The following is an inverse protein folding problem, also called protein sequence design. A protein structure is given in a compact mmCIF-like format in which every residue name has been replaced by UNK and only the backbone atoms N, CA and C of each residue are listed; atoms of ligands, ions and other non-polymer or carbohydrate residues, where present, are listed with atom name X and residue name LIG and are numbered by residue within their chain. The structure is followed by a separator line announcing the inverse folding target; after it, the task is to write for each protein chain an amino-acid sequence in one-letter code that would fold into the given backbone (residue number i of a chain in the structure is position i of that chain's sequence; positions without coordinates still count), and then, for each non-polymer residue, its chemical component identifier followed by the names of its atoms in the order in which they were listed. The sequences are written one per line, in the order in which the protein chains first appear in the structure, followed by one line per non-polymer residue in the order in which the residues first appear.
data_IF_372686757676
#
_entry.id   IF_372686757676
#
_cell.length_a   1.000
_cell.length_b   1.000
_cell.length_c   1.000
_cell.angle_alpha   90.00
_cell.angle_beta   90.00
_cell.angle_gamma   90.00
#
_symmetry.space_group_name_H-M   'P 1'
#
loop_
_entity.id
_entity.type
_entity.pdbx_description
1 polymer ?
#
# COMPACT_ATOMS: atom_id res chain seq x y z
N UNK A 1 -12.44 -21.06 -0.94
CA UNK A 1 -11.85 -20.93 -0.12
C UNK A 1 -12.27 -21.52 1.01
N UNK A 2 -10.66 -21.61 1.73
CA UNK A 2 -10.83 -22.33 3.01
C UNK A 2 -11.22 -20.99 4.34
N UNK A 3 -12.19 -21.07 5.08
CA UNK A 3 -12.74 -20.24 5.51
C UNK A 3 -11.83 -21.05 7.58
N UNK A 4 -10.83 -19.99 8.11
CA UNK A 4 -10.20 -19.85 9.12
C UNK A 4 -11.04 -18.58 10.60
N UNK A 5 -11.12 -19.34 11.05
CA UNK A 5 -11.41 -18.54 12.48
C UNK A 5 -10.08 -17.70 12.72
N UNK A 6 -10.05 -16.36 12.91
CA UNK A 6 -8.88 -15.66 13.65
C UNK A 6 -8.47 -16.22 15.23
N UNK A 7 -9.87 -16.75 16.13
CA UNK A 7 -9.21 -17.05 17.62
C UNK A 7 -8.74 -18.70 17.08
N UNK A 8 -8.18 -19.31 16.26
CA UNK A 8 -7.56 -20.26 16.34
C UNK A 8 -6.46 -20.21 15.32
N UNK A 9 -5.84 -18.96 15.09
CA UNK A 9 -4.65 -18.03 14.85
C UNK A 9 -3.64 -17.84 15.72
N UNK A 10 -2.55 -17.67 15.96
CA UNK A 10 -1.33 -17.22 16.60
C UNK A 10 -0.98 -16.32 16.25
N UNK A 11 -0.91 -15.10 16.91
CA UNK A 11 -0.20 -13.68 16.61
C UNK A 11 1.41 -14.16 16.16
N UNK A 12 2.02 -14.19 15.28
CA UNK A 12 3.59 -13.83 14.96
C UNK A 12 4.12 -12.45 14.55
N UNK A 13 5.52 -12.61 14.53
CA UNK A 13 6.06 -10.89 14.37
C UNK A 13 7.19 -11.18 12.99
N UNK A 14 7.62 -12.31 12.91
CA UNK A 14 8.86 -12.92 11.71
C UNK A 14 8.77 -11.87 10.81
N UNK A 15 9.87 -11.50 10.20
CA UNK A 15 9.89 -10.80 8.94
C UNK A 15 9.62 -11.78 7.65
N UNK A 16 8.64 -11.56 6.38
CA UNK A 16 8.26 -12.72 6.06
C UNK A 16 7.90 -12.16 4.54
N UNK A 17 8.52 -10.98 4.05
CA UNK A 17 8.67 -10.43 2.55
C UNK A 17 8.06 -11.01 1.52
N UNK A 18 8.01 -12.24 1.22
CA UNK A 18 8.39 -13.33 0.45
C UNK A 18 6.46 -13.61 0.32
N UNK A 19 5.98 -13.71 1.56
CA UNK A 19 4.54 -14.20 1.89
C UNK A 19 4.03 -12.77 1.24
N UNK A 20 4.18 -11.59 1.68
CA UNK A 20 3.73 -10.64 1.10
C UNK A 20 3.94 -10.42 -0.83
N UNK A 21 4.66 -10.82 -1.27
CA UNK A 21 4.84 -10.43 -2.63
C UNK A 21 4.15 -11.36 -3.63
N UNK A 22 3.94 -12.97 -2.72
CA UNK A 22 3.01 -13.93 -3.33
C UNK A 22 1.54 -13.67 -3.24
N UNK A 23 0.86 -13.01 -2.32
CA UNK A 23 -0.14 -12.92 -1.76
C UNK A 23 -1.11 -11.70 -1.47
N UNK A 24 0.21 -10.37 -2.20
CA UNK A 24 -0.76 -9.39 -2.01
C UNK A 24 -0.78 -8.53 -3.40
N UNK A 25 -1.83 -7.95 -3.89
CA UNK A 25 -1.71 -7.62 -5.70
C UNK A 25 -0.85 -6.70 -5.83
N UNK A 26 -0.32 -5.60 -5.20
CA UNK A 26 0.51 -5.22 -5.13
C UNK A 26 2.45 -5.14 -4.62
N UNK A 27 2.47 -6.89 -4.31
CA UNK A 27 3.21 -7.61 -3.78
C UNK A 27 3.91 -6.65 -2.24
N UNK A 28 5.11 -6.95 -2.27
CA UNK A 28 5.70 -6.26 -0.78
C UNK A 28 5.85 -5.03 -1.12
N UNK A 29 5.78 -4.30 0.16
CA UNK A 29 6.73 -2.74 -0.26
C UNK A 29 8.25 -2.98 0.61
N UNK A 30 8.94 -1.75 0.35
CA UNK A 30 10.40 -1.64 -0.19
C UNK A 30 11.00 -1.53 1.38
N UNK A 31 10.62 -1.39 2.54
CA UNK A 31 11.10 -0.80 3.37
C UNK A 31 9.92 -1.13 4.91
N UNK A 32 9.43 -2.42 5.19
CA UNK A 32 8.54 -2.67 6.17
C UNK A 32 9.38 -2.39 7.25
N UNK A 33 8.46 -2.10 8.13
CA UNK A 33 9.50 -1.73 9.61
C UNK A 33 8.81 -3.27 10.86
N UNK A 34 8.00 -3.60 10.65
CA UNK A 34 6.92 -4.80 11.56
C UNK A 34 6.09 -5.55 10.48
N UNK A 35 6.01 -6.70 11.04
CA UNK A 35 4.84 -7.66 10.49
C UNK A 35 4.05 -8.02 11.73
N UNK A 36 2.55 -8.07 11.14
CA UNK A 36 1.46 -8.98 12.40
C UNK A 36 1.37 -10.27 11.81
N UNK A 37 1.62 -11.50 11.55
CA UNK A 37 1.09 -12.39 11.01
C UNK A 37 0.11 -12.76 11.57
N UNK A 38 -0.65 -13.75 10.98
CA UNK A 38 -1.43 -14.80 11.62
C UNK A 38 -0.91 -16.75 11.07
N UNK A 39 -0.47 -17.27 12.50
CA UNK A 39 -0.55 -18.82 12.48
C UNK A 39 -1.25 -19.78 12.53
N UNK A 40 -1.52 -20.77 11.31
CA UNK A 40 -3.00 -21.60 11.78
C UNK A 40 -2.02 -22.97 11.26
N UNK A 41 -2.15 -23.82 12.44
CA UNK A 41 -1.32 -24.73 12.01
C UNK A 41 0.11 -24.89 11.04
N UNK A 42 1.01 -24.44 11.80
CA UNK A 42 2.16 -24.10 12.17
C UNK A 42 2.59 -23.06 9.94
N UNK A 43 1.78 -22.76 9.24
CA UNK A 43 1.79 -22.06 8.52
C UNK A 43 1.32 -20.32 8.58
N UNK A 44 1.52 -19.62 8.14
CA UNK A 44 1.06 -18.03 7.80
C UNK A 44 -0.37 -18.35 6.98
N UNK A 45 -1.14 -17.63 7.74
CA UNK A 45 -2.27 -17.63 6.75
C UNK A 45 -2.92 -16.20 6.63
N UNK A 46 -2.38 -15.17 6.80
CA UNK A 46 -2.57 -13.62 6.93
C UNK A 46 -1.51 -12.91 7.16
N UNK A 47 -1.65 -12.03 6.88
CA UNK A 47 -0.27 -10.71 7.33
C UNK A 47 -0.60 -9.24 7.01
N UNK A 48 -0.42 -8.79 8.06
CA UNK A 48 0.04 -7.07 7.66
C UNK A 48 0.81 -6.61 8.44
N UNK A 49 1.76 -5.45 7.32
CA UNK A 49 2.35 -4.63 7.88
C UNK A 49 2.75 -3.09 7.79
N UNK A 50 3.60 -2.69 8.66
CA UNK A 50 4.08 -1.32 8.97
C UNK A 50 5.01 -1.15 8.19
N UNK A 51 4.91 0.16 7.60
CA UNK A 51 6.18 1.47 7.43
C UNK A 51 6.08 2.85 7.91
N UNK A 52 7.53 3.00 7.21
CA UNK A 52 7.45 4.61 8.00
C UNK A 52 6.53 4.96 6.95
N UNK A 53 5.99 6.19 6.95
CA UNK A 53 5.11 7.00 6.32
C UNK A 53 5.86 7.58 5.15
N UNK A 54 5.71 7.98 4.18
CA UNK A 54 6.41 8.22 2.60
C UNK A 54 7.12 9.41 3.00
N UNK A 55 6.34 10.24 3.57
CA UNK A 55 6.61 11.93 3.53
C UNK A 55 7.73 11.78 5.01
N UNK A 56 8.90 12.06 5.43
CA UNK A 56 9.88 11.65 6.62
C UNK A 56 9.11 13.25 7.44
N UNK A 57 8.64 14.21 7.30
CA UNK A 57 8.25 15.45 8.24
C UNK A 57 7.26 14.76 8.96
N UNK A 58 6.27 13.22 8.78
CA UNK A 58 5.33 13.30 9.15
C UNK A 58 6.03 11.46 10.92
N UNK A 59 6.80 12.27 11.47
CA UNK A 59 7.25 11.17 12.64
C UNK A 59 6.20 10.03 13.19
N UNK A 60 4.92 11.22 13.96
CA UNK A 60 4.22 10.56 14.79
C UNK A 60 3.21 9.59 13.61
N UNK A 61 2.87 9.55 12.67
CA UNK A 61 2.23 9.07 11.47
C UNK A 61 2.92 7.57 11.66
N UNK A 62 2.08 6.22 11.25
CA UNK A 62 2.76 4.84 11.18
C UNK A 62 1.99 4.26 9.68
N UNK A 63 2.27 4.10 8.86
CA UNK A 63 1.59 3.42 7.73
C UNK A 63 0.91 2.12 7.54
N UNK A 64 0.05 1.84 7.61
CA UNK A 64 -0.68 0.21 7.18
C UNK A 64 -0.22 0.07 5.73
N UNK A 65 0.79 -0.41 5.28
CA UNK A 65 1.31 -0.46 4.17
C UNK A 65 1.08 -1.85 3.39
N UNK A 66 0.71 -2.74 3.84
CA UNK A 66 -0.13 -3.91 3.46
C UNK A 66 -0.90 -5.15 4.11
N UNK A 67 -1.77 -5.61 3.63
CA UNK A 67 -2.81 -6.32 4.44
C UNK A 67 -2.92 -7.66 3.19
N UNK A 68 -2.74 -9.22 3.37
CA UNK A 68 -3.35 -9.89 2.76
C UNK A 68 -3.87 -11.34 3.63
N UNK A 69 -4.52 -12.18 3.39
CA UNK A 69 -4.04 -13.43 3.25
C UNK A 69 -3.48 -14.22 2.20
N UNK A 70 -3.49 -15.73 2.52
CA UNK A 70 -2.78 -16.51 1.98
C UNK A 70 -3.96 -17.00 0.78
N UNK A 71 -3.40 -17.41 -0.53
CA UNK A 71 -4.37 -17.01 -1.65
C UNK A 71 -5.28 -18.32 -1.16
N UNK A 72 -6.51 -18.23 -1.64
CA UNK A 72 -7.86 -19.52 -1.28
C UNK A 72 -7.94 -19.27 0.25
N UNK A 73 -7.65 -18.76 1.23
CA UNK A 73 -7.97 -18.38 2.42
C UNK A 73 -8.57 -17.23 2.73
N UNK A 74 -9.79 -17.24 3.80
CA UNK A 74 -10.17 -16.48 4.37
C UNK A 74 -10.00 -16.93 5.91
N UNK A 75 -9.38 -15.58 6.67
CA UNK A 75 -9.45 -15.70 7.77
C UNK A 75 -10.12 -14.60 8.38
N UNK A 76 -11.45 -15.11 8.95
CA UNK A 76 -12.65 -14.59 9.70
C UNK A 76 -11.89 -14.01 10.51
N UNK A 77 -12.30 -12.24 11.12
CA UNK A 77 -11.66 -11.42 12.04
C UNK A 77 -9.95 -11.33 12.18
N UNK A 78 -9.60 -12.10 11.36
CA UNK A 78 -8.60 -11.68 11.01
C UNK A 78 -7.89 -10.27 10.64
N UNK A 79 -8.06 -9.65 10.13
CA UNK A 79 -8.19 -8.21 10.28
C UNK A 79 -7.90 -6.98 11.44
N UNK A 80 -9.16 -7.34 12.03
CA UNK A 80 -9.51 -6.67 13.46
C UNK A 80 -8.07 -7.37 14.34
N UNK A 81 -7.96 -8.78 14.59
CA UNK A 81 -7.03 -9.28 15.17
C UNK A 81 -5.52 -8.85 15.21
N UNK A 82 -4.92 -8.80 13.93
CA UNK A 82 -3.92 -7.96 13.25
C UNK A 82 -3.74 -6.81 13.64
N UNK A 83 -4.46 -5.64 13.32
CA UNK A 83 -4.82 -4.49 13.25
C UNK A 83 -4.71 -4.62 14.83
N UNK A 84 -5.47 -4.56 15.96
CA UNK A 84 -5.54 -5.00 17.42
C UNK A 84 -3.78 -4.70 17.98
N UNK A 85 -3.08 -5.63 17.24
CA UNK A 85 -1.92 -5.73 17.49
C UNK A 85 -0.95 -4.82 17.04
N UNK A 86 -1.14 -4.45 15.74
CA UNK A 86 -0.51 -3.05 15.03
C UNK A 86 -0.54 -2.06 16.01
N UNK A 87 -1.87 -1.67 16.30
CA UNK A 87 -2.74 -0.69 17.02
C UNK A 87 -1.66 -0.53 18.24
N UNK A 88 -1.63 -1.71 19.43
CA UNK A 88 -0.66 -1.92 20.72
C UNK A 88 0.39 -1.77 20.78
N UNK A 89 1.33 -2.12 19.51
CA UNK A 89 2.30 -2.12 18.73
C UNK A 89 3.17 -0.48 18.59
N UNK A 90 2.25 0.53 17.23
CA UNK A 90 2.24 1.62 17.25
C UNK A 90 2.07 3.02 18.62
N UNK A 91 1.35 2.03 19.86
CA UNK A 91 1.24 3.19 20.91
C UNK A 91 2.74 3.24 21.39
N UNK A 92 3.22 1.77 21.69
CA UNK A 92 4.34 1.62 22.55
C UNK A 92 5.48 2.10 21.53
N UNK A 93 5.19 2.54 20.20
CA UNK A 93 6.52 3.09 19.63
C UNK A 93 6.36 4.89 19.11
N UNK A 94 5.10 5.04 20.24
CA UNK A 94 4.81 6.44 20.58
C UNK A 94 4.49 7.06 18.96
N UNK A 95 3.81 6.06 18.64
CA UNK A 95 3.08 6.55 17.18
C UNK A 95 1.69 7.55 17.34
N UNK A 96 0.85 8.53 16.93
CA UNK A 96 -0.20 9.07 17.32
C UNK A 96 -1.39 8.58 15.94
N UNK A 97 -0.71 8.30 15.00
CA UNK A 97 -1.71 7.81 13.82
C UNK A 97 -1.59 6.79 12.77
N UNK A 98 -2.38 6.29 12.54
CA UNK A 98 -2.58 4.97 11.63
C UNK A 98 -2.09 5.23 10.22
N UNK A 99 -1.86 5.54 9.49
CA UNK A 99 -2.50 6.32 7.93
C UNK A 99 -2.27 4.91 6.95
N UNK A 100 -3.09 5.02 5.86
CA UNK A 100 -3.13 4.04 5.22
C UNK A 100 -3.69 5.05 3.73
N UNK A 101 -3.30 3.88 2.54
CA UNK A 101 -4.11 4.35 1.06
C UNK A 101 -4.64 3.12 0.68
N UNK A 102 -5.63 4.26 0.17
CA UNK A 102 -6.39 2.76 -1.20
C UNK A 102 -5.80 3.37 -2.92
N UNK A 103 -5.57 2.83 -3.60
CA UNK A 103 -5.61 3.10 -5.04
C UNK A 103 -6.94 2.58 -5.37
N UNK A 104 -7.69 3.73 -6.04
CA UNK A 104 -9.13 3.57 -6.64
C UNK A 104 -8.99 2.69 -7.49
N UNK A 105 -8.33 2.30 -8.70
CA UNK A 105 -8.43 1.40 -9.47
C UNK A 105 -8.52 0.07 -9.25
N UNK A 106 -7.97 -0.61 -7.87
CA UNK A 106 -8.37 -1.52 -7.23
C UNK A 106 -9.04 -1.72 -6.67
N UNK A 107 -9.31 -1.02 -5.46
CA UNK A 107 -10.00 -1.00 -4.43
C UNK A 107 -11.19 -0.20 -3.71
N UNK A 108 -12.06 0.25 -3.27
CA UNK A 108 -12.87 1.15 -2.65
C UNK A 108 -12.73 1.45 -1.47
N UNK A 109 -12.15 0.73 -0.03
CA UNK A 109 -11.42 1.04 0.86
C UNK A 109 -12.42 0.63 1.59
N UNK A 110 -13.61 -0.48 1.59
CA UNK A 110 -14.21 -1.37 2.32
C UNK A 110 -13.58 -1.87 3.38
N UNK A 111 -12.11 -2.72 3.72
CA UNK A 111 -11.30 -2.67 4.57
C UNK A 111 -10.92 -1.74 6.03
N UNK A 112 -10.76 -0.27 5.23
CA UNK A 112 -10.47 0.77 6.42
C UNK A 112 -12.10 1.23 6.54
N UNK A 113 -13.20 1.34 6.04
CA UNK A 113 -14.35 1.16 7.02
C UNK A 113 -15.05 0.11 7.98
N UNK A 114 -14.14 -0.95 8.01
CA UNK A 114 -14.56 -1.83 8.70
C UNK A 114 -13.49 -2.22 10.08
N UNK A 115 -12.31 -1.65 9.54
CA UNK A 115 -11.31 -1.15 10.31
C UNK A 115 -11.74 0.05 11.41
N UNK A 116 -12.62 0.94 11.09
CA UNK A 116 -12.87 2.39 11.76
C UNK A 116 -11.99 3.27 10.94
N UNK A 117 -11.20 3.04 10.10
CA UNK A 117 -10.77 4.41 9.51
C UNK A 117 -11.77 5.21 9.29
N UNK A 118 -10.91 6.69 9.18
CA UNK A 118 -11.92 7.90 8.23
C UNK A 118 -11.21 8.31 7.49
N UNK A 119 -11.97 8.46 6.48
CA UNK A 119 -11.54 9.07 4.98
C UNK A 119 -10.76 10.72 5.51
N UNK A 120 -9.58 10.81 5.18
CA UNK A 120 -9.07 12.06 5.12
C UNK A 120 -8.84 13.12 4.05
N UNK A 121 -8.59 12.04 3.02
CA UNK A 121 -8.15 13.23 1.31
C UNK A 121 -8.62 12.02 0.29
N UNK A 122 -9.12 13.00 -0.51
CA UNK A 122 -9.53 12.07 -2.13
C UNK A 122 -8.71 12.54 -2.63
N UNK A 123 -7.96 12.27 -3.41
CA UNK A 123 -6.48 12.17 -4.67
C UNK A 123 -7.79 12.42 -5.81
N UNK A 124 -7.45 13.35 -6.96
CA UNK A 124 -8.32 12.80 -7.94
C UNK A 124 -7.07 12.04 -8.64
N UNK A 125 -8.04 11.34 -10.30
CA UNK A 125 -6.80 10.86 -11.20
C UNK A 125 -5.80 11.60 -11.55
N UNK A 126 -4.38 10.76 -11.60
CA UNK A 126 -3.27 11.27 -11.60
C UNK A 126 -2.84 10.15 -12.49
N UNK A 127 -1.58 11.02 -13.16
CA UNK A 127 -1.14 10.12 -14.47
C UNK A 127 0.39 9.49 -14.38
N UNK A 128 0.93 8.93 -14.57
CA UNK A 128 1.98 8.48 -14.97
C UNK A 128 2.54 7.93 -17.00
N UNK A 129 3.45 7.69 -17.06
CA UNK A 129 4.05 7.23 -18.93
C UNK A 129 4.04 6.13 -18.56
N UNK A 130 3.42 5.46 -19.79
CA UNK A 130 3.86 3.92 -20.18
C UNK A 130 5.13 4.06 -21.45
N UNK A 131 6.23 3.16 -21.54
CA UNK A 131 7.43 3.41 -22.48
C UNK A 131 6.60 2.21 -23.28
N UNK A 132 6.11 2.18 -24.23
CA UNK A 132 5.82 1.16 -25.56
C UNK A 132 7.03 0.46 -25.16
N UNK A 133 8.60 0.88 -25.89
CA UNK A 133 9.37 0.60 -26.21
C UNK A 133 10.12 -0.58 -25.84
N UNK A 134 9.63 -0.43 -24.17
CA UNK A 134 10.44 -1.17 -23.16
C UNK A 134 8.80 -1.85 -22.47
N UNK A 135 7.97 -1.91 -22.36
CA UNK A 135 7.10 -2.02 -21.85
C UNK A 135 6.85 -2.06 -19.93
N UNK A 136 7.43 -0.60 -19.89
CA UNK A 136 7.78 0.11 -18.15
C UNK A 136 6.87 1.02 -17.83
N UNK A 137 6.75 1.35 -16.99
CA UNK A 137 6.34 2.46 -16.69
C UNK A 137 7.94 3.37 -16.26
N UNK A 138 7.05 5.11 -16.49
CA UNK A 138 8.01 5.81 -16.23
C UNK A 138 6.88 7.03 -14.90
N UNK A 139 7.91 7.42 -13.84
CA UNK A 139 6.99 8.03 -12.84
C UNK A 139 7.16 9.94 -13.90
N UNK A 140 6.15 10.67 -13.49
CA UNK A 140 5.77 11.85 -14.06
C UNK A 140 7.42 13.04 -13.59
N UNK A 141 7.86 12.95 -12.21
CA UNK A 141 9.12 13.50 -12.08
C UNK A 141 10.48 13.35 -12.99
N UNK A 142 10.66 11.91 -13.01
CA UNK A 142 11.74 11.69 -14.50
C UNK A 142 11.43 12.47 -15.44
N UNK A 143 10.23 12.58 -16.27
CA UNK A 143 9.87 13.15 -17.60
C UNK A 143 9.61 14.31 -17.72
N UNK A 144 9.82 15.20 -16.62
CA UNK A 144 9.22 16.88 -16.26
C UNK A 144 10.21 17.28 -17.62
N UNK A 145 10.15 18.53 -18.16
CA UNK A 145 11.14 19.29 -19.14
C UNK A 145 12.56 19.48 -18.89
N UNK A 146 12.43 19.89 -17.01
CA UNK A 146 14.14 20.34 -16.97
C UNK A 146 14.80 18.74 -16.82
N UNK A 147 13.85 17.61 -16.68
CA UNK A 147 14.54 16.00 -16.03
C UNK A 147 14.93 15.68 -17.27
N UNK A 148 14.59 15.65 -18.70
CA UNK A 148 14.81 15.76 -19.78
C UNK A 148 15.47 15.96 -20.72
N UNK A 149 15.62 17.16 -21.01
CA UNK A 149 16.02 18.40 -22.02
C UNK A 149 14.92 19.07 -22.52
N UNK A 150 13.64 18.88 -22.62
CA UNK A 150 12.64 19.34 -23.52
C UNK A 150 12.38 20.75 -23.66
N UNK A 151 12.47 21.23 -25.13
CA UNK A 151 12.74 22.24 -25.51
C UNK A 151 11.65 23.08 -25.25
N UNK A 152 12.03 24.61 -24.90
CA UNK A 152 10.80 25.23 -24.90
C UNK A 152 9.84 25.55 -25.32
N UNK A 153 9.98 25.60 -26.95
CA UNK A 153 9.21 26.15 -27.53
C UNK A 153 8.07 24.46 -28.06
N UNK A 154 8.80 23.25 -27.28
CA UNK A 154 7.30 22.12 -27.10
C UNK A 154 6.51 21.65 -25.69
N UNK A 155 5.39 21.15 -25.49
CA UNK A 155 5.32 20.66 -24.53
C UNK A 155 5.89 19.64 -24.06
N UNK A 156 5.54 19.74 -22.61
CA UNK A 156 6.04 18.04 -22.42
C UNK A 156 5.53 17.09 -22.82
N UNK A 157 4.39 17.40 -22.68
CA UNK A 157 3.10 15.86 -23.69
C UNK A 157 4.35 14.96 -25.21
N UNK A 158 4.10 16.27 -25.79
CA UNK A 158 4.59 16.08 -26.95
C UNK A 158 5.83 15.90 -27.44
N UNK A 159 6.70 16.18 -26.59
CA UNK A 159 8.31 15.95 -26.26
C UNK A 159 8.60 13.98 -25.79
N UNK A 160 7.59 13.55 -24.86
CA UNK A 160 7.45 12.54 -23.85
C UNK A 160 6.67 11.44 -24.99
N UNK A 161 5.37 11.82 -25.90
CA UNK A 161 4.89 11.25 -26.82
C UNK A 161 6.03 10.82 -28.43
N UNK A 162 6.79 11.58 -28.81
CA UNK A 162 7.79 11.78 -30.25
C UNK A 162 8.66 10.96 -29.37
N UNK A 163 8.68 10.04 -28.14
CA UNK A 163 9.85 9.34 -27.33
C UNK A 163 9.21 7.86 -27.10
N UNK A 164 7.74 7.90 -27.88
CA UNK A 164 7.44 6.24 -27.60
C UNK A 164 6.58 6.69 -25.91
N UNK A 165 6.33 7.62 -25.38
CA UNK A 165 6.12 7.24 -23.63
C UNK A 165 4.78 8.24 -23.72
N UNK A 166 3.50 7.38 -23.39
CA UNK A 166 2.16 7.50 -23.14
C UNK A 166 1.75 7.68 -22.05
N UNK A 167 0.75 9.13 -21.63
CA UNK A 167 0.12 9.28 -20.65
C UNK A 167 -0.73 7.88 -20.12
N UNK A 168 -0.92 7.52 -19.02
CA UNK A 168 -1.84 6.41 -18.81
C UNK A 168 -2.39 6.89 -16.72
N UNK A 169 -3.99 7.13 -16.83
CA UNK A 169 -3.96 7.97 -15.79
C UNK A 169 -4.75 6.85 -14.91
N UNK A 170 -4.87 6.93 -13.46
CA UNK A 170 -5.13 6.18 -12.79
C UNK A 170 -6.46 6.61 -12.14
N UNK A 171 -7.17 5.73 -11.48
CA UNK A 171 -8.76 6.29 -10.68
C UNK A 171 -8.57 7.33 -9.70
N UNK A 172 -7.48 7.36 -9.03
CA UNK A 172 -6.83 8.68 -8.24
C UNK A 172 -6.86 7.68 -6.57
N UNK A 173 -6.69 8.41 -5.26
CA UNK A 173 -6.62 7.71 -4.32
C UNK A 173 -6.97 8.20 -3.45
N UNK A 174 -7.35 7.05 -1.81
CA UNK A 174 -8.02 7.95 -0.84
C UNK A 174 -6.65 7.79 0.37
N UNK A 175 -6.36 8.42 1.01
CA UNK A 175 -5.59 8.51 2.57
C UNK A 175 -6.86 8.51 3.27
N UNK A 176 -6.80 7.71 4.19
CA UNK A 176 -7.30 7.08 5.37
C UNK A 176 -6.23 7.35 7.00
N UNK A 177 -7.45 7.35 7.88
CA UNK A 177 -6.15 7.88 9.07
C UNK A 177 -7.11 6.76 10.40
N UNK A 178 -6.31 6.55 10.94
CA UNK A 178 -7.02 5.77 12.27
C UNK A 178 -6.16 6.72 13.33
N UNK A 179 -7.07 7.01 14.17
CA UNK A 179 -6.28 7.85 15.84
C UNK A 179 -6.10 6.21 16.91
N UNK A 180 -4.65 6.76 16.89
CA UNK A 180 -4.31 5.45 18.59
C UNK A 180 -4.40 5.56 19.66
#
# INVERSE_FOLDING_TARGET
NIKIPARKCELNYDFIPNFIEENHLQGSNQSPIQYFNLVFDGEIVASMSASRHPRRTREKEIALSRFCCKQGVNVQGGASKMFKAFCDWSRKMNYDQVVSFTDNTYINGGIYNFLVFYLNTEYGPYYFYWYINKNTYRYKKSLRKKATGCPSNITEREWNLNRGLYRIWDCGKKRWIYHL
#
